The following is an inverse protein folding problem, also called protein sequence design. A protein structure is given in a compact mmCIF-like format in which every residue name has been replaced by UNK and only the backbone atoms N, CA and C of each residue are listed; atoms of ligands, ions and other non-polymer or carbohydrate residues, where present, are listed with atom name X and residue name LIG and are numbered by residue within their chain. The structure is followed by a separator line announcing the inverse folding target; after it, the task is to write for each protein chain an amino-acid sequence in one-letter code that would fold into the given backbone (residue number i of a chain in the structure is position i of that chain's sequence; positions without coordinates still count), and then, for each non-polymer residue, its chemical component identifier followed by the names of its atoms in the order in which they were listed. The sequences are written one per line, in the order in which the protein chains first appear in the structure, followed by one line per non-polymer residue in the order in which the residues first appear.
data_IF_744175780309
#
_entry.id   IF_744175780309
#
_cell.length_a   1.000
_cell.length_b   1.000
_cell.length_c   1.000
_cell.angle_alpha   90.00
_cell.angle_beta   90.00
_cell.angle_gamma   90.00
#
_symmetry.space_group_name_H-M   'P 1'
#
loop_
_entity.id
_entity.type
_entity.pdbx_description
1 polymer ?
#
# COMPACT_ATOMS: atom_id res chain seq x y z
N UNK A 1 6.25 -45.00 8.77
CA UNK A 1 6.75 -45.95 9.28
C UNK A 1 7.81 -44.94 10.66
N UNK A 2 9.02 -44.94 9.35
CA UNK A 2 10.03 -44.27 10.20
C UNK A 2 10.11 -43.16 11.00
N UNK A 3 8.87 -41.96 10.37
CA UNK A 3 9.18 -40.56 11.07
C UNK A 3 8.38 -41.03 11.92
N UNK A 4 7.19 -41.99 12.21
CA UNK A 4 6.46 -42.21 13.83
C UNK A 4 7.22 -42.64 14.53
N UNK A 5 8.17 -43.83 14.07
CA UNK A 5 9.06 -44.34 14.82
C UNK A 5 9.89 -43.42 15.61
N UNK A 6 10.53 -42.95 14.73
CA UNK A 6 11.73 -41.63 15.31
C UNK A 6 10.62 -40.78 16.60
N UNK A 7 9.52 -40.20 15.91
CA UNK A 7 8.87 -39.40 17.38
C UNK A 7 8.45 -40.42 18.44
N UNK A 8 8.35 -41.85 18.46
CA UNK A 8 8.17 -42.30 19.36
C UNK A 8 9.48 -42.99 19.99
N UNK A 9 10.39 -43.21 19.49
CA UNK A 9 11.62 -43.21 19.97
C UNK A 9 12.84 -42.63 20.75
N UNK A 10 12.43 -41.14 20.33
CA UNK A 10 13.14 -40.31 20.22
C UNK A 10 14.69 -40.62 19.40
N UNK A 11 14.59 -41.22 18.57
CA UNK A 11 16.08 -41.67 17.65
C UNK A 11 15.61 -41.49 16.41
N UNK A 12 17.06 -40.68 16.39
CA UNK A 12 17.21 -40.59 14.43
C UNK A 12 16.44 -41.69 13.76
N UNK A 13 15.75 -41.54 12.54
CA UNK A 13 15.02 -42.44 11.88
C UNK A 13 16.09 -44.05 11.29
N UNK A 14 16.98 -43.85 11.18
CA UNK A 14 17.92 -44.93 10.93
C UNK A 14 17.85 -45.84 11.95
N UNK A 15 18.19 -44.94 13.29
CA UNK A 15 18.63 -45.77 14.60
C UNK A 15 17.20 -45.98 15.10
N UNK A 16 15.81 -45.89 14.47
CA UNK A 16 14.64 -46.10 14.68
C UNK A 16 14.05 -47.31 14.01
N UNK A 17 14.99 -47.22 12.92
CA UNK A 17 14.40 -48.76 11.94
C UNK A 17 15.27 -50.14 11.91
N UNK A 18 16.59 -50.09 12.28
CA UNK A 18 17.12 -51.03 12.82
C UNK A 18 16.81 -52.68 12.73
N UNK A 19 15.65 -52.62 13.58
CA UNK A 19 15.00 -53.76 13.52
C UNK A 19 13.87 -54.26 11.78
N UNK A 20 13.94 -52.95 11.30
CA UNK A 20 12.90 -53.47 10.46
C UNK A 20 13.50 -53.94 9.27
N UNK A 21 12.61 -54.37 7.96
CA UNK A 21 13.39 -54.69 7.19
C UNK A 21 14.61 -54.46 6.31
N UNK A 22 15.30 -55.18 5.61
CA UNK A 22 16.81 -53.95 5.38
C UNK A 22 16.15 -52.66 4.15
N UNK A 23 15.06 -52.71 3.15
CA UNK A 23 14.61 -51.73 2.22
C UNK A 23 14.23 -50.61 3.15
N UNK A 24 13.45 -50.84 3.99
CA UNK A 24 12.71 -50.25 4.93
C UNK A 24 13.91 -49.23 5.86
N UNK A 25 14.84 -50.04 6.25
CA UNK A 25 16.26 -49.14 6.69
C UNK A 25 17.08 -48.16 6.28
N UNK A 26 17.11 -48.96 4.89
CA UNK A 26 17.99 -47.93 3.86
C UNK A 26 17.51 -47.23 3.43
N UNK A 27 16.21 -46.92 2.79
CA UNK A 27 15.49 -45.96 2.97
C UNK A 27 15.07 -44.91 3.49
N UNK A 28 15.17 -45.05 5.18
CA UNK A 28 15.22 -44.27 6.28
C UNK A 28 16.82 -43.90 6.21
N UNK A 29 17.89 -44.23 6.07
CA UNK A 29 19.23 -44.09 6.33
C UNK A 29 19.07 -42.82 5.27
N UNK A 30 18.87 -43.26 3.77
CA UNK A 30 19.09 -42.55 2.85
C UNK A 30 18.41 -41.13 2.96
N UNK A 31 17.51 -40.78 3.65
CA UNK A 31 16.55 -40.16 3.66
C UNK A 31 16.88 -39.43 5.05
N UNK A 32 17.26 -39.78 5.89
CA UNK A 32 18.22 -39.04 6.71
C UNK A 32 18.98 -38.15 6.74
N UNK A 33 20.60 -38.85 5.79
CA UNK A 33 21.05 -38.27 4.94
C UNK A 33 20.86 -37.36 3.97
N UNK A 34 19.97 -37.26 3.55
CA UNK A 34 19.84 -36.49 2.18
C UNK A 34 19.05 -34.97 2.85
N UNK A 35 18.54 -35.47 4.62
CA UNK A 35 17.98 -34.41 4.96
C UNK A 35 19.04 -33.58 5.12
N UNK A 36 20.22 -34.15 6.13
CA UNK A 36 21.02 -33.77 6.59
C UNK A 36 22.28 -33.12 5.76
N UNK A 37 21.85 -33.34 4.46
CA UNK A 37 22.58 -32.37 3.26
C UNK A 37 22.25 -31.28 2.52
N UNK A 38 20.92 -31.48 2.80
CA UNK A 38 19.97 -30.22 2.49
C UNK A 38 20.10 -29.38 3.35
N UNK A 39 20.01 -29.77 4.77
CA UNK A 39 20.13 -28.80 5.82
C UNK A 39 21.63 -27.67 5.89
N UNK A 40 22.77 -28.47 5.59
CA UNK A 40 23.90 -28.56 5.72
C UNK A 40 23.84 -27.50 4.26
N UNK A 41 23.43 -27.49 3.16
CA UNK A 41 23.06 -26.57 1.80
C UNK A 41 22.33 -25.29 2.20
N UNK A 42 21.51 -25.45 2.82
CA UNK A 42 20.55 -24.17 3.20
C UNK A 42 21.55 -23.66 4.25
N UNK A 43 22.33 -24.41 5.65
CA UNK A 43 23.37 -23.35 5.83
C UNK A 43 24.21 -22.49 5.13
N UNK A 44 24.76 -23.45 3.98
CA UNK A 44 26.06 -22.68 3.58
C UNK A 44 25.14 -21.53 2.70
N UNK A 45 23.93 -21.63 1.71
CA UNK A 45 23.52 -20.37 0.94
C UNK A 45 22.86 -19.74 1.67
N UNK A 46 22.35 -19.78 2.87
CA UNK A 46 21.89 -18.32 4.28
C UNK A 46 23.20 -17.99 4.22
N UNK A 47 24.25 -18.42 4.41
CA UNK A 47 25.94 -17.87 4.89
C UNK A 47 26.15 -17.22 3.65
N UNK A 48 26.11 -17.59 2.37
CA UNK A 48 26.72 -16.94 1.03
C UNK A 48 24.85 -15.97 0.58
N UNK A 49 24.56 -15.90 0.93
CA UNK A 49 23.16 -14.89 0.65
C UNK A 49 23.57 -13.88 1.63
N UNK A 50 24.05 -13.93 3.20
CA UNK A 50 24.59 -12.80 3.90
C UNK A 50 25.88 -12.15 3.69
N UNK A 51 26.84 -13.20 3.05
CA UNK A 51 27.86 -12.76 2.39
C UNK A 51 28.05 -11.36 1.24
N UNK A 52 26.27 -12.03 0.58
CA UNK A 52 26.15 -11.48 -1.04
C UNK A 52 25.35 -10.00 -0.42
N UNK A 53 24.53 -10.31 0.18
CA UNK A 53 23.87 -8.87 0.76
C UNK A 53 25.15 -7.85 1.25
N UNK A 54 26.00 -8.53 1.88
CA UNK A 54 27.50 -7.14 2.82
C UNK A 54 27.90 -6.75 1.24
N UNK A 55 28.13 -7.22 -0.07
CA UNK A 55 28.80 -6.93 -1.02
C UNK A 55 28.06 -6.16 -2.27
N UNK A 56 26.74 -6.26 -2.29
CA UNK A 56 26.18 -6.37 -3.65
C UNK A 56 24.62 -5.43 -3.24
N UNK A 57 24.72 -4.21 -3.65
CA UNK A 57 23.61 -3.52 -3.75
C UNK A 57 22.04 -3.46 -4.06
N UNK A 58 22.01 -4.27 -5.11
CA UNK A 58 21.24 -4.74 -5.23
C UNK A 58 20.41 -5.91 -4.54
N UNK A 59 21.23 -6.78 -4.45
CA UNK A 59 20.65 -8.02 -3.20
C UNK A 59 20.42 -7.50 -1.65
N UNK A 60 21.18 -6.18 -1.33
CA UNK A 60 20.23 -5.34 0.14
C UNK A 60 19.08 -5.35 -0.16
N UNK A 61 18.86 -4.65 -1.65
CA UNK A 61 17.43 -3.60 -1.68
C UNK A 61 16.53 -5.02 -1.74
N UNK A 62 16.48 -6.20 -2.14
CA UNK A 62 15.42 -7.12 -2.03
C UNK A 62 15.57 -7.65 -1.01
N UNK A 63 16.16 -8.04 -0.18
CA UNK A 63 16.22 -8.60 1.27
C UNK A 63 16.09 -7.76 2.58
N UNK A 64 16.05 -6.52 1.98
CA UNK A 64 15.73 -4.98 2.54
C UNK A 64 13.75 -4.96 2.77
N UNK A 65 13.49 -5.62 1.26
CA UNK A 65 12.57 -5.33 1.23
C UNK A 65 11.59 -6.69 1.38
N UNK A 66 12.12 -7.73 1.60
CA UNK A 66 11.43 -8.71 2.48
C UNK A 66 11.54 -8.61 4.15
N UNK A 67 12.92 -7.53 4.12
CA UNK A 67 12.76 -7.48 6.11
C UNK A 67 11.41 -6.16 6.11
N UNK A 68 11.73 -5.32 5.49
CA UNK A 68 10.93 -4.30 5.60
C UNK A 68 9.16 -4.98 5.94
N UNK A 69 8.67 -6.24 5.10
CA UNK A 69 7.49 -6.87 5.15
C UNK A 69 7.57 -7.35 6.24
N UNK A 70 8.69 -8.67 6.93
CA UNK A 70 8.53 -8.62 8.39
C UNK A 70 8.76 -7.72 9.62
N UNK A 71 9.41 -6.48 9.59
CA UNK A 71 8.91 -5.37 10.34
C UNK A 71 8.10 -4.83 10.09
N UNK A 72 7.19 -4.73 9.25
CA UNK A 72 5.87 -3.94 9.36
C UNK A 72 4.70 -4.35 10.49
N UNK A 73 5.19 -5.75 11.13
CA UNK A 73 4.15 -6.79 11.89
C UNK A 73 4.78 -6.18 13.23
N UNK A 74 3.94 -6.03 14.17
CA UNK A 74 4.44 -5.62 15.75
C UNK A 74 5.64 -7.18 16.33
N UNK A 75 6.81 -6.19 16.99
CA UNK A 75 7.63 -7.73 17.57
C UNK A 75 7.74 -8.45 18.39
N UNK A 76 5.79 -8.81 18.56
CA UNK A 76 5.50 -9.61 19.77
C UNK A 76 5.34 -11.38 18.78
N UNK A 77 5.71 -11.39 17.72
CA UNK A 77 5.63 -12.23 17.01
C UNK A 77 7.93 -12.40 17.21
N UNK A 78 8.62 -11.72 17.45
CA UNK A 78 9.78 -11.91 17.48
C UNK A 78 10.85 -11.31 18.09
N UNK A 79 11.64 -11.24 19.32
CA UNK A 79 12.02 -10.39 19.69
C UNK A 79 13.89 -9.68 19.28
N UNK A 80 14.44 -10.24 17.93
CA UNK A 80 15.17 -10.06 17.15
C UNK A 80 14.91 -8.79 16.00
N UNK A 81 13.48 -8.81 16.18
CA UNK A 81 12.74 -7.77 15.03
C UNK A 81 13.15 -6.51 15.34
N UNK A 82 13.95 -5.60 14.37
CA UNK A 82 14.18 -3.93 15.32
C UNK A 82 12.63 -3.58 14.52
N UNK A 83 13.19 -2.13 15.72
CA UNK A 83 11.89 -1.03 15.61
C UNK A 83 10.66 -1.40 14.24
N UNK A 84 9.63 -1.94 14.61
CA UNK A 84 8.82 -2.00 13.32
C UNK A 84 8.17 -0.74 13.46
N UNK A 85 7.16 -0.73 11.84
CA UNK A 85 6.99 0.94 10.89
C UNK A 85 5.38 0.63 11.74
N UNK A 86 4.87 -0.54 12.43
CA UNK A 86 3.61 -0.28 13.02
C UNK A 86 3.99 0.07 14.51
N UNK A 87 5.04 0.19 15.23
CA UNK A 87 4.84 0.24 16.76
C UNK A 87 5.47 2.30 16.88
N UNK A 88 6.02 2.44 15.34
CA UNK A 88 6.64 3.58 15.36
C UNK A 88 5.90 4.71 14.27
N UNK A 89 6.29 4.51 12.91
CA UNK A 89 5.97 5.47 12.32
C UNK A 89 4.46 5.20 11.60
N UNK A 90 3.85 3.90 11.92
CA UNK A 90 2.16 4.14 11.46
C UNK A 90 1.57 5.46 12.94
N UNK A 91 1.89 5.30 14.49
CA UNK A 91 1.56 6.20 15.53
C UNK A 91 1.94 7.39 15.10
N UNK A 92 3.41 7.85 15.01
CA UNK A 92 3.95 9.36 14.23
C UNK A 92 2.97 9.76 13.39
N UNK A 93 2.54 8.66 12.47
CA UNK A 93 2.21 9.63 11.42
C UNK A 93 0.44 9.76 11.80
N UNK A 94 0.02 9.09 12.34
CA UNK A 94 -1.53 8.78 12.72
C UNK A 94 -1.10 10.48 13.44
N UNK A 95 -0.57 10.53 14.45
CA UNK A 95 -0.54 11.36 15.38
C UNK A 95 0.10 13.19 14.91
N UNK A 96 0.52 12.94 13.71
CA UNK A 96 1.09 14.39 12.42
C UNK A 96 -0.49 14.59 12.07
N UNK A 97 -1.01 13.45 11.24
CA UNK A 97 -1.96 14.42 10.39
C UNK A 97 -3.20 14.81 11.57
N UNK A 98 -3.22 13.95 12.43
CA UNK A 98 -4.81 14.73 13.12
C UNK A 98 -3.94 15.75 14.11
N UNK A 99 -2.93 16.33 14.60
CA UNK A 99 -2.21 17.36 15.38
C UNK A 99 -2.29 18.69 14.08
N UNK A 100 -2.25 18.21 13.08
CA UNK A 100 -1.85 19.53 12.10
C UNK A 100 -2.93 19.33 11.37
N UNK A 101 -4.43 18.86 11.23
CA UNK A 101 -5.66 18.77 11.22
C UNK A 101 -6.41 19.80 11.93
N UNK A 102 -5.90 19.65 13.09
CA UNK A 102 -6.56 20.22 14.50
C UNK A 102 -6.01 21.62 14.66
N UNK A 103 -4.55 21.96 15.07
CA UNK A 103 -3.85 22.71 14.71
C UNK A 103 -4.68 24.14 13.55
N UNK A 104 -4.51 23.43 12.39
CA UNK A 104 -4.58 24.52 10.91
C UNK A 104 -5.95 24.41 10.75
N UNK A 105 -6.96 23.86 11.50
CA UNK A 105 -8.28 23.25 10.96
C UNK A 105 -8.39 23.03 9.63
N UNK A 106 -7.33 21.90 9.23
CA UNK A 106 -6.83 21.93 7.49
C UNK A 106 -6.62 20.69 7.36
N UNK A 107 -7.20 20.43 5.74
CA UNK A 107 -7.20 19.49 5.21
C UNK A 107 -5.93 18.79 4.36
N UNK A 108 -5.68 17.52 4.75
CA UNK A 108 -4.20 17.11 3.84
C UNK A 108 -4.48 16.10 2.44
N UNK A 109 -3.68 15.82 1.94
CA UNK A 109 -3.38 14.96 1.05
C UNK A 109 -2.30 13.47 1.87
N UNK A 110 -2.28 12.62 2.34
CA UNK A 110 -1.40 11.51 2.11
C UNK A 110 -0.79 10.64 1.08
N UNK A 111 0.24 11.05 0.84
CA UNK A 111 0.73 10.34 -0.54
C UNK A 111 1.71 9.24 -0.09
N UNK A 112 1.58 7.80 -0.68
CA UNK A 112 2.51 6.69 -0.23
C UNK A 112 3.12 6.16 -1.49
N UNK A 113 4.24 5.96 -1.01
CA UNK A 113 4.53 4.93 -2.46
C UNK A 113 5.18 3.46 -1.48
N UNK A 114 4.98 2.71 -2.37
CA UNK A 114 5.74 1.08 -2.66
C UNK A 114 4.84 0.86 -0.74
N UNK A 115 6.23 0.66 0.07
CA UNK A 115 5.79 0.36 1.50
C UNK A 115 5.20 1.35 2.20
N UNK A 116 5.41 2.99 1.90
CA UNK A 116 4.68 3.82 2.33
C UNK A 116 3.35 4.19 1.97
N UNK A 117 2.60 3.02 0.75
CA UNK A 117 1.51 3.38 1.13
C UNK A 117 0.91 2.22 2.25
N UNK A 118 1.33 1.07 2.56
CA UNK A 118 1.07 0.40 3.54
C UNK A 118 0.59 1.22 5.19
N UNK A 119 1.89 1.94 5.02
CA UNK A 119 1.85 3.02 6.12
C UNK A 119 1.00 3.90 6.63
N UNK A 120 0.67 4.74 5.28
CA UNK A 120 -0.46 5.44 4.53
C UNK A 120 -1.59 4.97 4.93
N UNK A 121 -2.06 3.65 5.04
CA UNK A 121 -3.32 3.01 5.03
C UNK A 121 -3.53 2.89 6.24
N UNK A 122 -2.36 2.02 6.81
CA UNK A 122 -2.57 1.96 8.31
C UNK A 122 -2.64 2.93 9.48
N UNK A 123 -2.00 4.01 8.70
CA UNK A 123 -2.03 5.18 10.03
C UNK A 123 -4.23 5.64 9.66
N UNK A 124 -4.40 6.15 8.28
CA UNK A 124 -5.40 6.56 8.13
C UNK A 124 -6.50 5.70 8.95
N UNK A 125 -6.40 4.20 9.20
CA UNK A 125 -7.16 3.63 9.58
C UNK A 125 -7.60 3.77 11.52
N UNK A 126 -6.61 4.42 12.07
CA UNK A 126 -5.84 4.67 13.19
C UNK A 126 -6.82 5.99 13.36
N UNK A 127 -7.39 6.73 12.38
CA UNK A 127 -7.56 8.38 12.77
C UNK A 127 -9.05 8.75 12.90
N UNK A 128 -9.53 9.31 13.61
CA UNK A 128 -11.52 8.95 14.13
C UNK A 128 -11.64 9.54 13.12
N UNK A 129 -13.03 9.10 12.69
CA UNK A 129 -13.97 9.87 11.09
C UNK A 129 -14.16 11.13 11.13
N UNK A 130 -13.75 12.04 12.13
CA UNK A 130 -13.82 13.21 11.59
C UNK A 130 -12.53 13.84 11.39
N UNK A 131 -11.54 13.44 11.81
CA UNK A 131 -10.14 13.95 11.14
C UNK A 131 -9.70 13.39 9.81
N UNK A 132 -10.47 11.31 9.62
CA UNK A 132 -10.24 11.11 8.27
C UNK A 132 -11.07 11.74 7.19
N UNK A 133 -12.23 12.13 7.70
CA UNK A 133 -13.16 12.87 6.32
C UNK A 133 -12.07 14.46 5.72
N UNK A 134 -11.08 14.60 6.47
CA UNK A 134 -9.97 15.84 6.26
C UNK A 134 -9.05 15.08 5.41
N UNK A 135 -8.80 13.77 5.00
CA UNK A 135 -7.35 13.54 4.93
C UNK A 135 -8.09 12.69 3.47
N UNK A 136 -7.45 13.00 2.49
CA UNK A 136 -7.51 12.43 1.14
C UNK A 136 -5.81 11.14 1.36
N UNK A 137 -6.57 9.93 0.42
CA UNK A 137 -5.26 9.29 0.21
C UNK A 137 -4.43 8.93 -1.34
N UNK A 138 -3.23 9.14 -1.46
CA UNK A 138 -2.64 8.96 -2.97
C UNK A 138 -1.67 7.70 -2.59
N UNK A 139 -2.11 6.61 -3.04
CA UNK A 139 -1.10 5.60 -3.13
C UNK A 139 -0.51 5.48 -4.92
N UNK A 140 0.72 4.90 -4.52
CA UNK A 140 1.06 4.74 -5.98
C UNK A 140 2.44 3.71 -6.31
N UNK A 141 2.40 2.77 -7.01
CA UNK A 141 3.02 1.43 -6.64
C UNK A 141 3.07 0.69 -5.61
N UNK A 142 1.72 0.37 -4.86
CA UNK A 142 0.87 0.17 -4.19
C UNK A 142 1.50 -1.62 -4.33
N UNK A 143 1.96 -2.20 -2.82
CA UNK A 143 1.73 -3.62 -2.89
C UNK A 143 0.57 -3.91 -1.87
N UNK A 144 -0.48 -3.66 -1.64
CA UNK A 144 -1.18 -3.60 -0.44
C UNK A 144 -2.24 -4.37 -1.26
N UNK A 145 -2.81 -4.84 -2.53
CA UNK A 145 -3.58 -5.87 -3.15
C UNK A 145 -2.53 -6.94 -2.95
N UNK A 146 -1.88 -6.83 -3.83
CA UNK A 146 -0.88 -7.83 -4.99
C UNK A 146 0.00 -8.61 -3.71
N UNK A 147 0.93 -7.69 -2.70
CA UNK A 147 1.51 -8.93 -1.42
C UNK A 147 0.81 -8.50 -0.26
N UNK A 148 0.77 -7.63 0.36
CA UNK A 148 -0.17 -7.36 1.48
C UNK A 148 -1.37 -8.50 1.65
N UNK A 149 -2.26 -8.12 0.56
CA UNK A 149 -3.55 -9.01 0.66
C UNK A 149 -3.73 -10.22 0.68
N UNK A 150 -2.92 -10.51 -0.01
CA UNK A 150 -2.21 -11.87 -0.29
C UNK A 150 -1.96 -12.94 0.86
N UNK A 151 -0.76 -12.24 1.67
CA UNK A 151 0.20 -12.94 2.25
C UNK A 151 -0.62 -12.68 3.86
N UNK A 152 -1.55 -11.41 4.02
CA UNK A 152 -2.17 -11.31 5.15
C UNK A 152 -3.63 -10.54 5.29
N UNK A 153 -4.19 -11.61 4.71
CA UNK A 153 -5.71 -10.81 4.11
C UNK A 153 -6.69 -10.45 4.95
N UNK A 154 -6.33 -11.08 6.15
CA UNK A 154 -7.07 -10.82 7.60
C UNK A 154 -6.85 -9.03 7.96
N UNK A 155 -5.70 -8.69 7.33
CA UNK A 155 -5.14 -6.74 7.79
C UNK A 155 -5.45 -6.10 5.98
N UNK A 156 -5.21 -6.89 5.14
CA UNK A 156 -5.29 -6.24 3.49
C UNK A 156 -5.73 -6.67 2.65
N UNK A 157 -6.68 -7.68 2.98
CA UNK A 157 -8.15 -8.49 1.94
C UNK A 157 -8.97 -7.20 1.58
N UNK A 158 -9.55 -7.76 0.81
CA UNK A 158 -10.84 -7.14 -0.10
C UNK A 158 -11.46 -6.76 1.15
N UNK A 159 -12.19 -7.29 2.17
CA UNK A 159 -13.39 -6.83 2.74
C UNK A 159 -12.23 -5.79 3.53
N UNK A 160 -11.08 -5.29 3.97
CA UNK A 160 -10.49 -4.37 5.16
C UNK A 160 -10.53 -3.29 4.15
N UNK A 161 -9.74 -3.73 3.10
CA UNK A 161 -9.29 -2.32 2.21
C UNK A 161 -11.11 -1.70 1.48
N UNK A 162 -11.92 -2.88 1.59
CA UNK A 162 -13.44 -1.88 1.07
C UNK A 162 -14.07 -1.08 2.24
N UNK A 163 -13.25 -1.59 3.47
CA UNK A 163 -13.62 -0.76 4.97
C UNK A 163 -13.17 0.43 4.35
N UNK A 164 -12.34 0.17 4.19
CA UNK A 164 -10.95 1.50 4.60
C UNK A 164 -11.33 2.64 3.28
N UNK A 165 -12.09 1.78 1.79
CA UNK A 165 -12.62 3.15 0.72
C UNK A 165 -13.95 3.60 0.98
N UNK A 166 -14.91 2.65 1.85
CA UNK A 166 -15.97 3.33 2.34
C UNK A 166 -15.78 4.38 3.30
N UNK A 167 -14.70 4.20 3.90
CA UNK A 167 -14.37 5.28 5.16
C UNK A 167 -13.91 6.64 4.79
N UNK A 168 -12.99 6.11 3.70
CA UNK A 168 -12.31 7.85 3.38
C UNK A 168 -13.23 8.23 1.82
N UNK A 169 -13.12 9.47 1.81
CA UNK A 169 -13.71 10.27 1.16
C UNK A 169 -13.05 10.41 -0.04
N UNK A 170 -12.11 10.09 0.06
CA UNK A 170 -11.19 10.45 -1.12
C UNK A 170 -9.65 9.49 -1.12
N UNK A 171 -9.99 8.10 -2.20
CA UNK A 171 -8.25 7.51 -2.45
C UNK A 171 -8.03 7.04 -3.51
N UNK A 172 -7.27 7.53 -3.84
CA UNK A 172 -6.60 7.19 -5.27
C UNK A 172 -4.95 5.82 -5.53
N UNK A 173 -5.21 5.45 -6.46
CA UNK A 173 -3.90 4.36 -6.37
C UNK A 173 -3.82 4.12 -8.40
N UNK A 174 -2.17 5.17 -8.23
CA UNK A 174 -2.07 4.98 -9.10
C UNK A 174 -0.94 3.69 -9.77
N UNK A 175 -1.21 2.95 -11.35
CA UNK A 175 -0.36 2.15 -10.81
C UNK A 175 0.07 1.64 -12.63
N UNK A 176 1.68 1.06 -12.75
CA UNK A 176 1.70 0.80 -13.99
C UNK A 176 1.57 -0.58 -14.13
N UNK A 177 1.44 -0.97 -15.14
CA UNK A 177 1.86 -2.09 -15.96
C UNK A 177 2.67 -3.15 -15.38
N UNK A 178 4.01 -2.29 -15.96
CA UNK A 178 5.47 -2.86 -16.01
C UNK A 178 5.59 -2.71 -14.42
N UNK A 179 5.32 -2.11 -13.32
CA UNK A 179 5.71 -1.90 -11.97
C UNK A 179 5.70 -3.74 -11.62
N UNK A 180 6.73 -4.17 -11.73
CA UNK A 180 6.67 -5.88 -10.87
C UNK A 180 5.80 -5.84 -9.11
N UNK A 181 6.28 -4.65 -8.27
CA UNK A 181 5.68 -4.94 -6.82
C UNK A 181 4.18 -4.38 -7.00
N UNK A 182 3.94 -2.76 -7.67
CA UNK A 182 2.41 -1.64 -7.43
C UNK A 182 2.00 -2.93 -8.57
N UNK A 183 0.60 -2.40 -8.05
CA UNK A 183 -0.53 -3.11 -8.69
C UNK A 183 -2.06 -1.99 -8.74
N UNK A 184 -3.01 -2.36 -9.23
CA UNK A 184 -4.33 -1.73 -9.31
C UNK A 184 -4.75 -2.91 -8.01
N UNK A 185 -5.59 -2.08 -7.04
CA UNK A 185 -6.01 -2.29 -5.62
C UNK A 185 -7.39 -3.29 -5.53
N UNK A 186 -7.77 -3.08 -7.44
CA UNK A 186 -9.06 -3.65 -7.25
C UNK A 186 -10.23 -4.37 -6.99
N UNK A 187 -10.24 -2.46 -6.17
CA UNK A 187 -11.76 -2.86 -5.41
C UNK A 187 -12.84 -2.84 -6.06
N UNK A 188 -13.94 -3.26 -6.41
CA UNK A 188 -15.32 -2.91 -6.78
C UNK A 188 -16.41 -2.66 -5.96
N UNK A 189 -16.18 -1.36 -5.79
CA UNK A 189 -17.77 -0.23 -4.96
C UNK A 189 -18.62 -0.02 -5.81
N UNK A 190 -19.94 0.01 -5.13
CA UNK A 190 -21.01 0.07 -5.93
C UNK A 190 -21.26 1.32 -5.91
N UNK A 191 -20.32 2.23 -5.28
CA UNK A 191 -20.34 3.95 -5.50
C UNK A 191 -19.98 4.11 -6.48
N UNK A 192 -19.11 2.89 -7.33
CA UNK A 192 -18.65 3.21 -9.14
C UNK A 192 -17.49 4.09 -9.11
N UNK A 193 -16.77 4.68 -7.78
CA UNK A 193 -15.64 5.97 -7.46
C UNK A 193 -14.52 4.43 -7.92
N UNK A 194 -13.74 4.67 -8.98
CA UNK A 194 -12.44 3.68 -9.27
C UNK A 194 -11.36 4.58 -8.40
N UNK A 195 -10.76 3.71 -7.44
CA UNK A 195 -9.75 3.70 -6.93
C UNK A 195 -8.53 4.30 -7.68
N UNK A 196 -8.40 2.83 -8.20
CA UNK A 196 -7.35 2.37 -9.47
C UNK A 196 -7.27 3.71 -10.69
N UNK A 197 -6.16 4.44 -10.52
CA UNK A 197 -5.92 5.32 -11.96
C UNK A 197 -4.61 4.57 -13.10
N UNK A 198 -4.56 3.99 -13.63
CA UNK A 198 -4.28 3.42 -14.79
C UNK A 198 -4.74 1.84 -15.57
N UNK A 199 -3.60 1.14 -16.07
CA UNK A 199 -2.85 1.19 -16.34
C UNK A 199 -1.97 3.04 -16.77
N UNK A 200 -0.93 3.49 -15.72
CA UNK A 200 -0.06 4.39 -16.25
C UNK A 200 0.68 4.60 -17.80
N UNK A 201 0.94 4.64 -18.76
CA UNK A 201 1.48 5.05 -19.61
C UNK A 201 3.01 4.45 -19.09
N UNK A 202 3.88 3.73 -19.70
CA UNK A 202 4.99 3.37 -19.38
C UNK A 202 5.65 2.81 -20.29
N UNK A 203 6.67 2.90 -21.56
CA UNK A 203 7.63 4.25 -21.30
C UNK A 203 6.40 5.50 -21.66
N UNK A 204 6.91 6.65 -21.09
CA UNK A 204 5.81 7.96 -21.55
C UNK A 204 6.28 8.11 -23.07
N UNK A 205 6.75 7.91 -24.00
CA UNK A 205 6.89 8.29 -24.85
C UNK A 205 7.53 6.62 -25.60
N UNK A 206 6.90 6.43 -26.88
CA UNK A 206 7.84 5.29 -27.74
C UNK A 206 8.29 6.14 -28.41
N UNK A 207 9.50 5.80 -29.29
CA UNK A 207 10.81 6.25 -29.79
C UNK A 207 11.55 7.62 -29.55
N UNK A 208 11.94 8.06 -30.19
CA UNK A 208 12.26 9.57 -30.21
C UNK A 208 11.20 10.61 -30.28
N UNK A 209 11.11 12.04 -29.33
CA UNK A 209 10.42 12.97 -29.64
C UNK A 209 11.13 14.33 -29.36
N UNK A 210 10.55 15.22 -30.10
CA UNK A 210 11.42 16.46 -29.82
C UNK A 210 11.89 16.90 -28.14
N UNK A 211 10.99 16.78 -27.14
CA UNK A 211 10.81 16.40 -26.02
C UNK A 211 11.80 14.83 -25.81
N UNK A 212 11.87 14.05 -26.25
CA UNK A 212 12.54 12.74 -25.19
C UNK A 212 13.48 12.17 -26.71
N UNK A 213 14.45 13.23 -26.80
CA UNK A 213 15.86 12.72 -27.93
C UNK A 213 16.19 11.30 -27.56
N UNK A 214 16.36 10.73 -26.72
CA UNK A 214 16.57 9.56 -26.48
C UNK A 214 15.39 8.43 -26.14
N UNK A 215 15.29 7.27 -26.72
CA UNK A 215 14.07 6.22 -26.27
C UNK A 215 14.10 6.45 -24.66
N UNK A 216 12.39 6.50 -24.49
CA UNK A 216 12.09 6.97 -23.20
C UNK A 216 12.10 5.56 -22.51
N UNK A 217 12.79 5.66 -20.97
CA UNK A 217 12.84 4.46 -20.37
C UNK A 217 11.75 3.92 -19.75
N UNK A 218 11.29 2.63 -19.40
CA UNK A 218 10.91 1.98 -18.55
C UNK A 218 10.57 2.22 -17.66
N UNK A 219 10.26 2.99 -16.39
CA UNK A 219 10.31 3.68 -15.39
C UNK A 219 9.51 2.23 -13.96
N UNK A 220 8.44 1.52 -14.60
CA UNK A 220 8.12 0.40 -13.74
C UNK A 220 7.65 1.08 -12.18
N UNK A 221 8.44 0.76 -11.17
CA UNK A 221 8.40 1.12 -9.93
C UNK A 221 8.49 2.13 -9.25
N UNK A 222 9.46 2.96 -10.32
CA UNK A 222 10.23 4.32 -9.82
C UNK A 222 9.50 5.65 -10.32
N UNK A 223 9.70 6.84 -9.92
CA UNK A 223 9.15 7.87 -10.67
C UNK A 223 7.96 8.15 -11.01
N UNK A 224 6.77 8.02 -10.06
CA UNK A 224 5.72 8.32 -10.50
C UNK A 224 5.58 9.44 -10.18
N UNK A 225 5.86 10.06 -9.24
CA UNK A 225 5.97 11.69 -8.68
C UNK A 225 5.76 12.21 -10.00
N UNK A 226 6.93 11.54 -10.99
CA UNK A 226 7.34 12.94 -12.27
C UNK A 226 6.11 12.29 -13.43
N UNK A 227 5.74 11.48 -13.17
CA UNK A 227 4.33 11.35 -14.38
C UNK A 227 3.34 12.48 -14.25
N UNK A 228 3.13 13.10 -15.04
CA UNK A 228 2.22 14.07 -15.20
C UNK A 228 0.84 13.62 -14.71
N UNK A 229 0.47 12.76 -14.55
CA UNK A 229 -1.20 12.15 -13.90
C UNK A 229 -0.62 11.80 -12.17
N UNK A 230 0.07 12.28 -11.80
CA UNK A 230 0.68 12.13 -10.68
C UNK A 230 -0.02 14.03 -9.64
N UNK A 231 0.53 14.71 -11.03
CA UNK A 231 -0.03 15.72 -10.09
C UNK A 231 -1.37 16.39 -10.66
N UNK A 232 -2.00 15.92 -11.48
CA UNK A 232 -3.63 15.93 -11.72
C UNK A 232 -4.35 15.58 -10.46
N UNK A 233 -3.93 14.39 -10.58
CA UNK A 233 -4.47 13.74 -9.10
C UNK A 233 -4.20 13.94 -8.06
N UNK A 234 -3.66 14.97 -7.49
CA UNK A 234 -3.05 15.56 -6.53
C UNK A 234 -3.96 16.69 -6.47
N UNK A 235 -3.92 17.65 -7.18
CA UNK A 235 -4.50 18.56 -7.76
C UNK A 235 -6.19 18.40 -7.29
N UNK A 236 -6.49 16.68 -8.15
CA UNK A 236 -7.72 16.74 -8.05
C UNK A 236 -8.31 16.33 -6.70
N UNK A 237 -7.46 15.70 -6.01
CA UNK A 237 -7.76 15.54 -4.47
C UNK A 237 -8.14 16.53 -3.40
N UNK A 238 -6.73 17.27 -3.42
CA UNK A 238 -6.73 18.73 -2.69
C UNK A 238 -7.91 19.88 -3.09
N UNK A 239 -8.39 19.45 -4.48
CA UNK A 239 -9.63 20.23 -4.80
C UNK A 239 -11.32 19.65 -4.08
N UNK A 240 -11.56 18.25 -3.94
CA UNK A 240 -12.58 17.68 -3.64
C UNK A 240 -12.24 17.70 -2.15
N UNK A 241 -11.42 17.74 -1.24
CA UNK A 241 -10.91 18.24 0.07
C UNK A 241 -11.33 19.92 0.24
N UNK A 242 -11.26 20.59 -0.80
CA UNK A 242 -11.48 21.70 -0.35
C UNK A 242 -13.08 21.86 0.16
N UNK A 243 -12.86 22.94 1.34
CA UNK A 243 -15.25 22.71 1.61
C UNK A 243 -15.44 23.08 1.18
N UNK A 244 -16.88 23.21 0.31
CA UNK A 244 -18.00 23.32 -0.88
C UNK A 244 -17.65 24.58 -0.39
N UNK A 245 -17.28 25.87 -0.91
CA UNK A 245 -17.61 26.99 -1.34
C UNK A 245 -19.38 27.10 -1.37
N UNK A 246 -20.22 27.68 -1.11
CA UNK A 246 -21.39 27.72 -1.33
C UNK A 246 -21.47 28.63 -2.82
N UNK A 247 -21.43 27.90 -3.71
CA UNK A 247 -21.38 28.39 -5.20
C UNK A 247 -22.38 29.29 -4.89
N UNK A 248 -22.02 30.52 -5.16
CA UNK A 248 -23.28 31.67 -5.17
C UNK A 248 -24.02 31.23 -6.27
N UNK A 249 -25.52 31.23 -6.14
CA UNK A 249 -27.03 31.06 -6.84
C UNK A 249 -26.35 32.38 -7.72
N UNK A 250 -26.57 31.88 -8.92
CA UNK A 250 -26.65 33.37 -10.24
C UNK A 250 -27.81 34.27 -9.51
N UNK A 251 -27.08 35.26 -9.38
CA UNK A 251 -28.03 36.51 -8.53
C UNK A 251 -29.18 36.26 -9.64
N UNK A 252 -30.07 36.16 -9.54
CA UNK A 252 -31.21 36.53 -10.68
C UNK A 252 -31.33 38.01 -10.64
N UNK A 253 -31.16 37.98 -12.14
CA UNK A 253 -31.18 39.71 -12.76
C UNK A 253 -32.12 40.55 -12.26
N UNK A 254 -31.69 41.16 -10.80
CA UNK A 254 -32.53 42.40 -10.72
C UNK A 254 -32.53 43.51 -11.58
N UNK A 255 -32.59 43.47 -12.56
CA UNK A 255 -32.87 44.16 -13.60
C UNK A 255 -34.31 43.93 -13.90
N UNK A 256 -35.03 44.59 -13.27
CA UNK A 256 -36.99 45.32 -13.02
C UNK A 256 -36.71 46.70 -12.89
N UNK A 257 -37.25 47.29 -14.00
CA UNK A 257 -37.38 48.78 -13.79
C UNK A 257 -38.13 49.16 -12.32
N UNK A 258 -37.54 50.78 -12.02
CA UNK A 258 -37.69 51.18 -11.00
C UNK A 258 -39.14 51.63 -10.90
N UNK A 259 -39.82 51.29 -9.41
CA UNK A 259 -41.50 51.53 -9.29
C UNK A 259 -41.73 53.40 -9.82
N UNK A 260 -42.76 53.53 -10.30
CA UNK A 260 -43.07 54.53 -10.80
C UNK A 260 -43.97 55.11 -9.23
N UNK A 261 -43.30 56.19 -9.17
CA UNK A 261 -43.72 57.57 -8.50
C UNK A 261 -45.09 58.56 -9.05
N UNK A 262 -46.05 57.09 -8.44
CA UNK A 262 -47.57 58.08 -8.76
C UNK A 262 -47.98 59.41 -7.68
N UNK A 263 -47.70 60.08 -7.43
CA UNK A 263 -47.91 61.64 -6.50
C UNK A 263 -49.47 61.82 -7.50
N UNK A 264 -50.60 61.66 -7.03
CA UNK A 264 -51.72 62.26 -7.00
C UNK A 264 -53.08 62.20 -5.38
N UNK A 265 -52.76 63.32 -4.90
CA UNK A 265 -53.87 63.40 -4.14
C UNK A 265 -55.34 64.16 -4.76
N UNK A 266 -56.34 64.22 -4.15
CA UNK A 266 -57.20 64.83 -3.48
C UNK A 266 -58.52 63.84 -2.97
N UNK A 267 -58.80 64.84 -2.12
CA UNK A 267 -60.16 64.52 -1.15
C UNK A 267 -61.93 63.88 -2.49
N UNK A 268 -62.79 63.74 -1.79
CA UNK A 268 -63.89 64.04 -0.72
C UNK A 268 -64.98 62.99 -1.04
N UNK A 269 -65.54 62.55 0.19
CA UNK A 269 -66.97 62.48 1.04
C UNK A 269 -66.64 62.04 1.74
#
# INVERSE_FOLDING_TARGET
GAVAGAWLTERAPGRATAGAPPVVHAAAETAESLGSWLMSAGVILLIAMGRRAYRDHSARRTIGILWDVGTFWPRAAHPFAPPCYAERAVPDLTWRMATWTERFDGRLVISGHSQGSVLAAAAVWQLDLVTRSRVALLTYGSPLERLYGRWFPAFFGPPALTGLHREMDDWRNLWRFTDPIGGPIRLTCEDGRRIDQGPLRDPLAFGRTLHNPLPAQILGHGDYQADPVFDTVRAELVARLAPDVPGQRPAADCSGPPPAQGSSGRSSA
#
